data_IF_187155937750
#
_entry.id   IF_187155937750
#
_cell.length_a   1.000
_cell.length_b   1.000
_cell.length_c   1.000
_cell.angle_alpha   90.00
_cell.angle_beta   90.00
_cell.angle_gamma   90.00
#
_symmetry.space_group_name_H-M   'P 1'
#
loop_
_entity.id
_entity.type
_entity.pdbx_description
1 polymer ?
#
# COMPACT_ATOMS: atom_id res chain seq x y z
N UNK A 1 1.27 -13.11 3.12
CA UNK A 1 0.23 -13.51 4.27
C UNK A 1 0.64 -14.22 5.59
N UNK A 2 0.34 -14.12 6.45
CA UNK A 2 0.63 -15.09 7.68
C UNK A 2 -0.08 -15.52 8.66
N UNK A 3 -0.20 -16.53 8.75
CA UNK A 3 -1.01 -17.22 10.12
C UNK A 3 -0.15 -17.25 11.12
N UNK A 4 -0.88 -17.99 12.29
CA UNK A 4 -0.01 -17.86 13.30
C UNK A 4 1.61 -19.14 13.34
N UNK A 5 1.04 -20.10 12.59
CA UNK A 5 2.40 -21.07 12.43
C UNK A 5 3.21 -20.86 10.87
N UNK A 6 2.19 -20.71 9.87
CA UNK A 6 2.60 -20.42 8.53
C UNK A 6 3.03 -18.54 8.30
N UNK A 7 4.46 -18.32 7.09
CA UNK A 7 4.36 -17.58 6.28
C UNK A 7 4.33 -18.03 5.08
N UNK A 8 3.85 -17.44 4.03
CA UNK A 8 3.62 -17.56 2.56
C UNK A 8 3.88 -16.42 1.80
N UNK A 9 4.64 -16.06 0.87
CA UNK A 9 5.06 -15.17 0.18
C UNK A 9 4.95 -15.89 -1.23
N UNK A 10 4.45 -14.80 -2.16
CA UNK A 10 4.68 -14.40 -3.72
C UNK A 10 5.15 -13.32 -3.88
N UNK A 11 5.88 -14.13 -5.05
CA UNK A 11 6.90 -12.73 -5.42
C UNK A 11 6.13 -12.43 -7.14
N UNK A 12 6.08 -11.22 -7.54
CA UNK A 12 5.62 -11.38 -9.04
C UNK A 12 7.08 -10.93 -9.98
N UNK A 13 8.12 -11.04 -9.32
CA UNK A 13 9.73 -10.66 -9.95
C UNK A 13 10.39 -12.11 -9.31
N UNK A 14 9.76 -13.02 -9.53
CA UNK A 14 10.33 -14.63 -9.16
C UNK A 14 12.44 -14.46 -9.48
N UNK A 15 12.52 -13.89 -10.30
CA UNK A 15 13.89 -14.19 -10.77
C UNK A 15 14.97 -12.86 -10.36
N UNK A 16 14.11 -11.67 -9.26
CA UNK A 16 14.93 -10.68 -9.25
C UNK A 16 15.04 -11.10 -7.63
N UNK A 17 16.65 -11.24 -7.35
CA UNK A 17 16.95 -11.64 -5.72
C UNK A 17 16.94 -10.19 -5.44
N UNK A 18 16.37 -10.59 -4.05
CA UNK A 18 16.54 -9.33 -2.48
C UNK A 18 17.66 -8.53 -2.74
N UNK A 19 18.60 -9.02 -2.92
CA UNK A 19 20.28 -8.38 -3.08
C UNK A 19 20.43 -7.82 -4.41
N UNK A 20 19.53 -7.35 -5.37
CA UNK A 20 19.80 -6.85 -6.33
C UNK A 20 20.18 -5.07 -6.43
N UNK A 21 21.28 -4.59 -7.20
CA UNK A 21 21.77 -3.56 -7.32
C UNK A 21 20.72 -2.21 -7.13
N UNK A 22 21.00 -1.31 -5.73
CA UNK A 22 20.15 -0.04 -5.75
C UNK A 22 21.28 0.70 -5.33
N UNK A 23 21.39 1.52 -6.08
CA UNK A 23 22.41 3.05 -5.65
C UNK A 23 22.70 3.54 -3.93
N UNK A 24 21.46 3.47 -3.35
CA UNK A 24 20.87 3.81 -2.18
C UNK A 24 21.72 3.34 -1.35
N UNK A 25 21.32 1.70 -1.57
CA UNK A 25 21.84 0.58 -0.46
C UNK A 25 23.13 0.11 -0.59
N UNK A 26 23.10 0.49 -1.96
CA UNK A 26 24.80 -0.36 -2.35
C UNK A 26 25.69 0.76 -2.14
N UNK A 27 25.51 2.25 -1.30
CA UNK A 27 26.57 2.78 -0.98
C UNK A 27 26.80 2.90 0.68
N UNK A 28 26.17 1.54 0.96
CA UNK A 28 26.80 0.81 3.34
C UNK A 28 27.36 0.13 2.59
N UNK A 29 28.89 0.86 2.99
CA UNK A 29 29.56 -0.28 3.95
C UNK A 29 29.34 -1.73 3.80
N UNK A 30 28.57 -2.47 4.70
CA UNK A 30 28.56 -3.09 4.84
C UNK A 30 27.85 -4.18 3.94
N UNK A 31 27.36 -3.70 2.91
CA UNK A 31 26.39 -4.08 1.74
C UNK A 31 27.31 -4.75 0.68
N UNK A 32 28.13 -3.62 0.33
CA UNK A 32 28.88 -4.00 -0.51
C UNK A 32 30.10 -5.21 -0.19
N UNK A 33 30.38 -4.69 0.94
CA UNK A 33 31.46 -5.83 1.70
C UNK A 33 30.50 -7.66 1.56
N UNK A 34 29.20 -7.57 2.37
CA UNK A 34 28.55 -8.81 1.51
C UNK A 34 28.20 -8.81 0.69
N UNK A 35 28.23 -8.18 -0.88
CA UNK A 35 28.17 -8.78 -2.18
C UNK A 35 29.26 -8.94 -2.76
N UNK A 36 30.31 -8.48 -1.62
CA UNK A 36 32.10 -8.77 -2.39
C UNK A 36 31.86 -10.26 -2.12
N UNK A 37 31.85 -10.36 -0.70
CA UNK A 37 32.20 -11.83 -0.10
C UNK A 37 31.25 -12.97 -1.12
N UNK A 38 29.81 -12.23 -1.24
CA UNK A 38 28.68 -13.52 -2.36
C UNK A 38 29.87 -13.64 -3.43
N UNK A 39 30.09 -12.49 -4.57
CA UNK A 39 31.08 -13.06 -5.44
C UNK A 39 32.48 -13.76 -5.53
N UNK A 40 33.11 -13.39 -4.02
CA UNK A 40 34.20 -14.10 -3.73
C UNK A 40 33.15 -15.85 -3.52
N UNK A 41 32.48 -16.30 -3.19
CA UNK A 41 31.48 -17.46 -3.05
C UNK A 41 32.41 -17.80 -1.49
N UNK A 42 32.57 -17.09 -0.50
CA UNK A 42 32.71 -17.21 0.85
C UNK A 42 31.60 -16.96 1.64
N UNK A 43 30.39 -17.08 1.85
CA UNK A 43 29.31 -16.68 2.00
C UNK A 43 28.91 -18.10 2.11
N UNK A 44 27.93 -18.73 3.39
CA UNK A 44 26.99 -19.63 3.55
C UNK A 44 26.32 -19.69 2.41
N UNK A 45 25.47 -21.37 2.60
CA UNK A 45 24.33 -21.49 1.44
C UNK A 45 23.11 -20.29 2.08
N UNK A 46 23.16 -19.84 3.49
CA UNK A 46 22.10 -19.10 4.07
C UNK A 46 22.14 -17.86 3.82
N UNK A 47 23.64 -17.18 3.59
CA UNK A 47 23.76 -16.03 3.32
C UNK A 47 23.86 -15.49 2.55
N UNK A 48 23.67 -16.74 1.33
CA UNK A 48 24.13 -16.58 -0.35
C UNK A 48 22.43 -16.30 -0.71
N UNK A 49 21.06 -16.72 0.47
CA UNK A 49 20.19 -16.83 -0.48
C UNK A 49 19.28 -15.08 -0.71
N UNK A 50 19.88 -14.44 -0.17
CA UNK A 50 19.91 -12.77 -0.20
C UNK A 50 20.21 -12.27 -1.61
N UNK A 51 20.69 -12.81 -2.37
CA UNK A 51 21.71 -12.64 -3.76
C UNK A 51 21.01 -13.76 -4.68
N UNK A 52 20.31 -14.84 -4.16
CA UNK A 52 20.02 -15.36 -5.03
C UNK A 52 18.47 -15.47 -5.38
N UNK A 53 17.60 -15.76 -6.82
CA UNK A 53 16.00 -15.18 -6.97
C UNK A 53 15.20 -16.43 -5.82
N UNK A 54 14.31 -15.68 -5.53
CA UNK A 54 13.36 -16.46 -4.30
C UNK A 54 12.78 -17.16 -5.01
N UNK A 55 12.49 -17.06 -6.34
CA UNK A 55 11.18 -17.90 -6.77
C UNK A 55 9.95 -17.40 -6.46
N UNK A 56 9.02 -18.04 -7.32
CA UNK A 56 7.54 -17.04 -7.29
C UNK A 56 6.79 -17.67 -5.66
N UNK A 57 7.10 -18.47 -5.03
CA UNK A 57 6.47 -18.94 -3.93
C UNK A 57 7.56 -19.31 -3.20
N UNK A 58 6.85 -18.74 -1.91
CA UNK A 58 7.97 -19.44 -0.60
C UNK A 58 6.81 -19.50 0.51
N UNK A 59 7.37 -20.80 1.12
CA UNK A 59 6.28 -20.97 2.38
C UNK A 59 7.39 -21.57 3.84
N UNK A 60 6.75 -20.53 4.82
CA UNK A 60 7.72 -20.96 5.96
C UNK A 60 6.85 -21.28 7.19
N UNK A 61 7.38 -22.10 8.19
CA UNK A 61 7.02 -22.69 9.22
C UNK A 61 7.67 -21.72 10.36
N UNK A 62 7.18 -20.52 10.55
CA UNK A 62 7.54 -19.29 11.14
C UNK A 62 7.84 -19.75 13.07
N UNK A 63 7.07 -20.84 13.37
CA UNK A 63 7.48 -21.29 14.64
C UNK A 63 8.15 -22.04 14.95
N UNK A 64 8.65 -23.17 13.89
CA UNK A 64 9.83 -23.94 14.29
C UNK A 64 11.31 -23.42 13.60
N UNK A 65 10.72 -22.62 12.83
CA UNK A 65 11.98 -21.88 11.47
C UNK A 65 11.68 -20.36 12.22
N UNK A 66 12.04 -19.76 13.33
CA UNK A 66 11.84 -18.26 13.07
C UNK A 66 12.70 -17.48 12.20
N UNK A 67 13.55 -17.70 11.79
CA UNK A 67 14.74 -17.22 10.67
C UNK A 67 14.44 -17.53 9.60
N UNK A 68 13.12 -18.38 9.44
CA UNK A 68 13.13 -18.64 7.99
C UNK A 68 14.01 -18.73 6.85
N UNK A 69 14.93 -19.95 7.42
CA UNK A 69 15.59 -20.35 6.71
C UNK A 69 15.82 -21.95 5.88
N UNK A 70 14.45 -22.27 6.21
CA UNK A 70 13.99 -24.08 5.02
C UNK A 70 12.59 -23.27 4.70
N UNK A 71 12.62 -23.22 3.52
CA UNK A 71 11.87 -22.56 2.60
C UNK A 71 10.67 -24.37 2.46
N UNK A 72 9.66 -24.19 2.71
CA UNK A 72 8.87 -25.61 2.79
C UNK A 72 7.82 -25.72 1.64
N UNK A 73 8.10 -24.56 0.32
CA UNK A 73 7.56 -24.89 -0.80
C UNK A 73 7.24 -25.71 -1.66
N UNK A 74 8.43 -26.71 -1.51
CA UNK A 74 8.85 -27.76 -2.51
C UNK A 74 8.01 -29.10 -2.17
N UNK A 75 8.13 -29.09 -0.59
CA UNK A 75 7.27 -30.16 0.18
C UNK A 75 5.74 -30.63 0.27
N UNK A 76 5.53 -31.71 -0.31
CA UNK A 76 4.31 -32.34 -0.32
C UNK A 76 3.24 -32.27 0.61
N UNK A 77 3.90 -32.00 1.76
CA UNK A 77 3.03 -32.62 2.89
C UNK A 77 2.51 -30.90 3.83
N UNK A 78 3.33 -29.64 2.70
CA UNK A 78 2.41 -28.81 3.17
C UNK A 78 2.30 -28.11 1.76
N UNK A 79 1.70 -28.79 1.03
CA UNK A 79 1.12 -28.15 -0.78
C UNK A 79 -0.22 -28.04 -0.02
N UNK A 80 -0.99 -28.23 0.41
CA UNK A 80 -2.42 -28.06 0.87
C UNK A 80 -2.95 -26.72 1.51
N UNK A 81 -1.21 -26.26 2.63
CA UNK A 81 -1.21 -25.22 3.63
C UNK A 81 -0.59 -23.67 2.51
N UNK A 82 -0.04 -24.19 1.82
CA UNK A 82 0.62 -23.31 0.83
C UNK A 82 -0.61 -22.88 -0.39
N UNK A 83 -2.01 -23.41 -0.73
CA UNK A 83 -2.81 -23.51 -1.90
C UNK A 83 -3.56 -22.30 -1.20
N UNK A 84 -4.09 -23.15 0.60
CA UNK A 84 -4.93 -22.48 1.05
C UNK A 84 -4.43 -20.93 1.11
N UNK A 85 -3.19 -20.43 1.89
CA UNK A 85 -2.53 -19.41 2.14
C UNK A 85 -2.24 -18.57 0.52
N UNK A 86 -2.35 -19.12 -0.57
CA UNK A 86 -2.56 -18.12 -1.86
C UNK A 86 -4.08 -18.17 -1.98
N UNK A 87 -4.92 -18.18 -2.09
CA UNK A 87 -6.11 -18.35 -2.21
C UNK A 87 -6.23 -17.13 -1.21
N UNK A 88 -6.31 -17.23 0.24
CA UNK A 88 -7.07 -16.33 0.69
C UNK A 88 -5.73 -14.88 0.77
N UNK A 89 -4.37 -14.89 0.15
CA UNK A 89 -4.02 -14.02 -0.39
C UNK A 89 -4.39 -13.10 -1.58
N UNK A 90 -4.65 -13.83 -2.71
CA UNK A 90 -5.47 -13.33 -3.73
C UNK A 90 -6.80 -12.94 -3.39
N UNK A 91 -7.54 -13.37 -2.52
CA UNK A 91 -8.72 -13.01 -2.38
C UNK A 91 -8.96 -11.55 -1.76
N UNK A 92 -7.44 -11.36 -1.25
CA UNK A 92 -6.98 -10.16 -0.22
C UNK A 92 -7.05 -8.67 -0.94
N UNK A 93 -5.93 -9.38 -2.36
CA UNK A 93 -5.47 -8.28 -3.21
C UNK A 93 -6.52 -7.69 -3.54
N UNK A 94 -7.61 -8.72 -4.70
CA UNK A 94 -8.59 -8.45 -4.94
C UNK A 94 -9.60 -7.41 -4.16
N UNK A 95 -9.98 -7.53 -2.99
CA UNK A 95 -10.65 -6.99 -2.39
C UNK A 95 -9.97 -5.85 -1.54
N UNK A 96 -9.00 -5.49 -1.50
CA UNK A 96 -8.46 -4.25 -1.46
C UNK A 96 -7.68 -3.35 -2.80
N UNK A 97 -8.10 -4.15 -4.41
CA UNK A 97 -7.96 -3.49 -5.06
C UNK A 97 -6.24 -3.44 -5.76
N UNK A 98 -5.03 -4.25 -4.95
CA UNK A 98 -3.80 -4.00 -5.25
C UNK A 98 -3.57 -3.99 -6.55
N UNK A 99 -2.50 -2.99 -6.87
CA UNK A 99 -1.79 -3.03 -8.36
C UNK A 99 -0.30 -3.64 -8.51
N UNK A 100 -0.20 -4.58 -7.37
CA UNK A 100 1.26 -4.98 -8.17
C UNK A 100 1.56 -5.92 -8.78
N UNK A 101 0.89 -6.67 -9.43
CA UNK A 101 0.45 -7.09 -10.81
C UNK A 101 1.13 -5.83 -11.80
N UNK A 102 0.48 -4.98 -11.78
CA UNK A 102 0.58 -3.82 -12.83
C UNK A 102 2.49 -3.09 -12.44
N UNK A 103 2.61 -3.07 -14.20
CA UNK A 103 4.13 -2.00 -14.09
C UNK A 103 4.07 -0.96 -13.52
N UNK A 104 4.74 -0.05 -13.36
CA UNK A 104 4.82 1.36 -13.13
C UNK A 104 4.00 1.97 -13.97
N UNK A 105 4.82 1.35 -15.18
CA UNK A 105 4.10 2.78 -16.30
C UNK A 105 2.59 2.43 -16.60
N UNK A 106 2.33 0.71 -16.19
CA UNK A 106 0.30 0.78 -16.50
C UNK A 106 -0.05 1.31 -15.44
N UNK A 107 0.52 0.91 -14.25
CA UNK A 107 0.17 1.86 -12.89
C UNK A 107 -0.38 3.30 -12.64
N UNK A 108 0.44 3.95 -13.50
CA UNK A 108 0.54 5.30 -13.87
C UNK A 108 -0.64 6.27 -14.45
N UNK A 109 -0.06 4.99 -15.96
CA UNK A 109 -1.75 5.46 -16.78
C UNK A 109 -3.39 5.21 -16.06
N UNK A 110 -3.60 4.39 -15.35
CA UNK A 110 -4.18 4.17 -14.20
C UNK A 110 -4.99 5.16 -13.47
N UNK A 111 -3.93 6.38 -13.93
CA UNK A 111 -3.97 7.69 -12.72
C UNK A 111 -4.48 8.60 -13.63
N UNK A 112 -4.66 8.00 -15.21
CA UNK A 112 -4.79 9.33 -16.36
C UNK A 112 -6.01 9.17 -16.68
N UNK A 113 -6.82 10.61 -17.30
CA UNK A 113 -7.95 10.66 -17.38
C UNK A 113 -7.86 10.98 -19.04
N UNK A 114 -8.04 10.53 -19.90
CA UNK A 114 -7.99 10.92 -21.00
C UNK A 114 -6.45 11.57 -21.74
N UNK A 115 -4.98 10.88 -20.86
CA UNK A 115 -3.73 10.94 -20.83
C UNK A 115 -3.69 12.16 -19.90
N UNK A 116 -4.36 13.05 -19.26
CA UNK A 116 -3.81 14.13 -18.16
C UNK A 116 -4.35 13.47 -17.00
N UNK A 117 -3.75 14.18 -15.64
CA UNK A 117 -3.69 13.75 -14.41
C UNK A 117 -5.07 13.92 -13.99
N UNK A 118 -6.10 13.30 -13.76
CA UNK A 118 -7.42 13.20 -13.36
C UNK A 118 -7.44 14.17 -12.13
N UNK A 119 -8.96 14.75 -12.38
CA UNK A 119 -9.19 15.64 -11.14
C UNK A 119 -10.47 14.72 -9.91
N UNK A 120 -9.62 15.24 -8.61
CA UNK A 120 -10.69 14.16 -7.34
C UNK A 120 -11.62 15.07 -7.55
N UNK A 121 -13.11 14.00 -7.55
CA UNK A 121 -14.11 14.86 -7.49
C UNK A 121 -14.67 15.79 -5.84
N UNK A 122 -15.64 16.74 -6.06
CA UNK A 122 -15.55 17.21 -5.09
C UNK A 122 -16.53 16.33 -4.07
N UNK A 123 -16.28 16.84 -2.58
CA UNK A 123 -16.75 15.82 -1.57
C UNK A 123 -18.34 16.91 -1.41
N UNK A 124 -19.28 15.73 -1.09
CA UNK A 124 -20.79 15.85 -0.62
C UNK A 124 -20.80 16.40 0.26
N UNK A 125 -21.94 17.70 0.62
CA UNK A 125 -22.10 17.93 2.28
C UNK A 125 -23.42 17.42 2.78
N UNK A 126 -23.64 17.14 3.50
CA UNK A 126 -25.10 17.16 4.32
C UNK A 126 -25.06 17.58 5.70
N UNK A 127 -26.26 18.31 6.15
CA UNK A 127 -26.15 18.70 7.32
C UNK A 127 -27.33 17.89 8.07
N UNK A 128 -26.90 16.93 8.97
CA UNK A 128 -27.33 16.48 10.09
C UNK A 128 -27.54 16.81 11.69
N UNK A 129 -28.63 16.75 12.27
CA UNK A 129 -28.68 17.50 13.81
C UNK A 129 -27.39 18.82 13.55
N UNK A 130 -27.70 19.69 12.95
CA UNK A 130 -26.72 21.12 13.36
C UNK A 130 -25.50 20.64 13.01
N UNK A 131 -24.59 19.46 12.49
CA UNK A 131 -23.42 19.17 11.89
C UNK A 131 -23.63 18.96 10.62
N UNK A 132 -21.89 18.85 10.30
CA UNK A 132 -21.91 18.90 8.45
C UNK A 132 -21.10 17.76 8.42
N UNK A 133 -21.63 16.83 7.67
CA UNK A 133 -21.32 15.81 7.21
C UNK A 133 -21.14 15.89 6.35
N UNK A 134 -19.40 15.42 5.78
CA UNK A 134 -18.93 15.12 4.53
C UNK A 134 -18.60 13.71 3.63
N UNK A 135 -18.62 13.40 3.02
CA UNK A 135 -18.51 11.87 1.77
C UNK A 135 -17.74 12.24 0.63
N UNK A 136 -17.44 11.26 0.52
CA UNK A 136 -16.15 11.01 -0.84
C UNK A 136 -16.80 9.55 -1.45
N UNK A 137 -17.17 9.87 -2.63
CA UNK A 137 -17.11 8.39 -3.47
C UNK A 137 -16.58 8.05 -3.89
N UNK A 138 -14.77 8.26 -3.69
CA UNK A 138 -13.98 7.61 -4.44
C UNK A 138 -13.15 6.91 -2.85
N UNK A 139 -13.69 7.32 -1.96
CA UNK A 139 -12.46 6.89 -0.87
C UNK A 139 -11.46 7.91 -0.65
N UNK A 140 -11.97 9.06 -1.32
CA UNK A 140 -10.50 10.30 -1.58
C UNK A 140 -10.36 10.87 0.13
N UNK A 141 -9.38 11.40 0.52
CA UNK A 141 -9.54 12.20 1.99
C UNK A 141 -10.31 13.41 2.00
N UNK A 142 -11.06 14.05 3.07
CA UNK A 142 -11.39 15.10 2.86
C UNK A 142 -10.87 16.15 3.55
N UNK A 143 -10.42 17.30 3.22
CA UNK A 143 -9.80 18.33 4.19
C UNK A 143 -11.29 19.13 4.31
N UNK A 144 -11.01 20.09 5.63
CA UNK A 144 -11.56 20.87 6.00
C UNK A 144 -10.94 22.13 6.61
N UNK A 145 -11.03 23.45 6.39
CA UNK A 145 -10.49 24.93 6.90
C UNK A 145 -11.36 25.70 7.69
N UNK A 146 -10.92 26.32 8.69
CA UNK A 146 -11.86 27.06 9.05
C UNK A 146 -11.67 28.45 8.75
N UNK A 147 -12.29 29.72 8.66
CA UNK A 147 -12.24 30.87 8.17
C UNK A 147 -10.93 31.78 8.55
N UNK A 148 -10.44 31.46 10.02
CA UNK A 148 -9.31 32.07 10.44
C UNK A 148 -8.17 30.93 10.10
N UNK A 149 -7.75 30.29 9.57
CA UNK A 149 -7.09 29.69 9.72
C UNK A 149 -6.14 28.88 8.35
N UNK A 150 -5.27 29.16 8.36
CA UNK A 150 -4.04 28.64 6.80
C UNK A 150 -3.56 27.22 6.90
N UNK A 151 -4.54 26.51 8.09
CA UNK A 151 -4.22 24.82 7.92
C UNK A 151 -5.31 24.21 7.97
N UNK A 152 -5.17 23.43 6.59
CA UNK A 152 -6.24 22.17 6.51
C UNK A 152 -6.18 21.11 7.61
N UNK A 153 -6.90 20.23 8.17
CA UNK A 153 -7.36 19.63 8.73
C UNK A 153 -8.15 18.45 8.23
N UNK A 154 -7.99 17.52 8.49
CA UNK A 154 -8.01 16.04 7.82
C UNK A 154 -10.01 15.61 8.68
N UNK A 155 -10.99 15.75 8.13
CA UNK A 155 -11.97 15.42 8.31
C UNK A 155 -12.58 13.91 8.42
N UNK A 156 -12.67 13.45 9.89
CA UNK A 156 -12.76 12.17 10.84
C UNK A 156 -14.24 11.97 11.22
N UNK A 157 -14.95 12.90 11.57
CA UNK A 157 -15.99 13.00 12.08
C UNK A 157 -17.16 14.17 11.36
N UNK A 158 -18.37 14.12 11.87
CA UNK A 158 -19.00 15.33 11.76
C UNK A 158 -18.63 16.47 12.87
N UNK A 159 -18.21 17.65 11.51
CA UNK A 159 -18.08 19.42 12.20
C UNK A 159 -19.53 19.93 12.35
N UNK A 160 -19.48 20.53 13.85
CA UNK A 160 -19.86 21.41 14.59
C UNK A 160 -19.71 22.79 14.19
N UNK A 161 -19.66 23.14 13.14
CA UNK A 161 -19.17 24.75 12.61
C UNK A 161 -20.51 25.30 11.66
N UNK A 162 -20.57 26.02 11.15
CA UNK A 162 -21.34 27.36 11.15
C UNK A 162 -20.91 27.41 9.10
N UNK A 163 -19.85 27.82 9.49
CA UNK A 163 -19.02 28.45 8.13
C UNK A 163 -17.40 27.72 7.93
N UNK A 164 -17.30 26.58 6.77
CA UNK A 164 -15.90 25.98 6.64
C UNK A 164 -15.55 26.19 5.06
N UNK A 165 -14.44 25.74 4.51
CA UNK A 165 -14.03 25.44 3.43
C UNK A 165 -13.32 24.23 3.13
N UNK A 166 -13.92 23.11 2.48
CA UNK A 166 -13.68 21.39 2.04
C UNK A 166 -13.02 21.66 0.76
N UNK A 167 -12.58 20.66 0.81
CA UNK A 167 -11.77 19.87 -0.11
C UNK A 167 -11.80 18.22 -0.22
N UNK A 168 -11.58 17.46 -1.59
CA UNK A 168 -11.00 16.32 -1.61
C UNK A 168 -9.95 15.92 -2.06
N UNK A 169 -8.72 14.81 -1.60
CA UNK A 169 -7.23 14.74 -2.15
C UNK A 169 -7.28 13.37 -2.40
N UNK A 170 -7.11 13.65 -3.10
CA UNK A 170 -6.88 11.67 -3.05
C UNK A 170 -5.45 11.55 -4.21
N UNK A 171 -4.65 10.67 -3.70
CA UNK A 171 -3.42 10.38 -4.31
C UNK A 171 -3.46 10.10 -5.46
N UNK A 172 -2.65 10.56 -6.21
CA UNK A 172 -2.03 10.22 -7.82
C UNK A 172 -3.66 11.53 -8.62
N UNK A 173 -4.07 11.50 -8.26
CA UNK A 173 -5.24 13.37 -8.25
C UNK A 173 -4.90 14.50 -7.95
N UNK A 174 -5.14 15.37 -9.07
CA UNK A 174 -5.25 16.49 -8.43
C UNK A 174 -6.27 16.60 -7.61
N UNK A 175 -6.04 17.67 -6.88
CA UNK A 175 -7.13 18.34 -5.60
C UNK A 175 -8.59 18.34 -6.24
N UNK A 176 -9.87 18.39 -5.45
CA UNK A 176 -10.78 18.99 -5.79
C UNK A 176 -10.81 20.63 -5.90
N UNK A 177 -11.69 21.29 -6.50
CA UNK A 177 -12.08 22.15 -6.35
C UNK A 177 -12.60 22.29 -4.51
N UNK A 178 -12.01 23.66 -3.91
CA UNK A 178 -12.67 23.96 -3.00
C UNK A 178 -13.69 24.62 -3.08
N UNK A 179 -14.73 24.01 -1.96
CA UNK A 179 -15.89 24.53 -1.68
C UNK A 179 -15.95 25.25 -0.33
N UNK A 180 -17.45 25.79 -0.61
CA UNK A 180 -17.74 26.60 0.97
C UNK A 180 -19.08 25.77 1.60
N UNK A 181 -19.01 25.33 3.07
CA UNK A 181 -20.17 25.11 3.49
C UNK A 181 -20.84 26.53 4.42
N UNK A 182 -22.21 26.39 4.50
CA UNK A 182 -22.65 27.64 5.00
C UNK A 182 -23.87 26.30 5.62
N UNK A 183 -23.87 26.42 7.14
CA UNK A 183 -25.10 25.98 7.88
C UNK A 183 -26.24 26.80 7.54
N UNK A 184 -27.32 25.85 7.22
CA UNK A 184 -28.66 26.36 6.96
C UNK A 184 -29.47 27.69 8.02
N UNK A 185 -29.86 28.30 7.49
CA UNK A 185 -30.29 28.84 8.81
C UNK A 185 -31.62 28.04 9.13
N UNK A 186 -31.77 28.56 11.27
CA UNK A 186 -32.79 27.79 11.35
C UNK A 186 -34.09 28.25 10.68
N UNK A 187 -35.26 27.24 10.30
CA UNK A 187 -36.59 27.24 9.92
C UNK A 187 -36.71 28.16 11.39
N UNK A 188 -37.16 29.28 10.94
CA UNK A 188 -38.59 30.04 11.82
C UNK A 188 -39.76 29.43 11.83
#
# INVERSE_FOLDING_TARGET
IRSNEYKYIRSWYPDVPGGHELDYRDNLDMVRNWRKLYLEKKLTSIESKWFEPPGERQLYNVFEDPFETNNLISNKEHEHIARHLDQQLKDFLIAVGDKSELTEDEMQETLLCNGEICQTSAPSLTWENGKAHLSSKEGASIGYQVKKSDKWSLYIAPLDLSTFRYKAVRYGFEESEVLVAKAPSPAE
#
